data_IF_786742656428
#
_entry.id   IF_786742656428
#
_cell.length_a   1.000
_cell.length_b   1.000
_cell.length_c   1.000
_cell.angle_alpha   90.00
_cell.angle_beta   90.00
_cell.angle_gamma   90.00
#
_symmetry.space_group_name_H-M   'P 1'
#
loop_
_entity.id
_entity.type
_entity.pdbx_description
1 polymer ?
#
# COMPACT_ATOMS: atom_id res chain seq x y z
N UNK A 1 14.77 -13.93 -15.62
CA UNK A 1 14.12 -14.33 -14.71
C UNK A 1 12.66 -14.98 -14.94
N UNK A 2 12.33 -16.00 -14.24
CA UNK A 2 10.90 -16.33 -14.64
C UNK A 2 9.75 -15.08 -13.93
N UNK A 3 9.14 -14.75 -14.82
CA UNK A 3 7.91 -13.98 -13.85
C UNK A 3 6.88 -14.81 -12.98
N UNK A 4 6.20 -13.89 -12.60
CA UNK A 4 5.46 -14.07 -11.30
C UNK A 4 3.95 -13.77 -12.25
N UNK A 5 3.25 -15.41 -11.88
CA UNK A 5 1.85 -14.98 -12.32
C UNK A 5 1.04 -15.28 -10.91
N UNK A 6 0.22 -14.24 -10.55
CA UNK A 6 -0.97 -14.28 -9.70
C UNK A 6 -2.08 -14.23 -10.20
N UNK A 7 -3.16 -15.63 -9.88
CA UNK A 7 -4.41 -14.97 -10.96
C UNK A 7 -4.21 -14.95 -11.91
N UNK A 8 -4.89 -13.82 -12.57
CA UNK A 8 -4.81 -13.47 -13.99
C UNK A 8 -3.63 -12.34 -14.07
N UNK A 9 -2.97 -11.94 -13.19
CA UNK A 9 -1.69 -10.82 -12.86
C UNK A 9 -0.37 -11.94 -13.75
N UNK A 10 0.60 -10.73 -14.53
CA UNK A 10 1.48 -11.39 -14.51
C UNK A 10 2.61 -10.13 -14.79
N UNK A 11 3.18 -10.72 -13.77
CA UNK A 11 4.55 -9.45 -13.00
C UNK A 11 5.81 -10.09 -13.97
N UNK A 12 6.28 -8.74 -14.58
CA UNK A 12 7.62 -8.44 -15.16
C UNK A 12 9.08 -9.14 -14.25
N UNK A 13 9.02 -8.53 -13.15
CA UNK A 13 9.83 -8.87 -11.81
C UNK A 13 9.52 -9.31 -10.71
N UNK A 14 9.54 -10.93 -10.37
CA UNK A 14 9.12 -11.96 -9.22
C UNK A 14 9.54 -10.72 -7.75
N UNK A 15 9.24 -9.53 -7.84
CA UNK A 15 9.75 -8.48 -6.64
C UNK A 15 8.55 -8.14 -5.78
N UNK A 16 8.37 -8.33 -4.74
CA UNK A 16 7.43 -8.06 -3.84
C UNK A 16 7.69 -7.17 -2.70
N UNK A 17 7.47 -5.53 -2.71
CA UNK A 17 7.97 -5.35 -1.62
C UNK A 17 7.02 -5.45 -0.81
N UNK A 18 7.71 -5.53 0.46
CA UNK A 18 7.27 -6.16 1.84
C UNK A 18 6.02 -4.79 2.51
N UNK A 19 4.98 -5.43 2.91
CA UNK A 19 3.89 -4.25 3.30
C UNK A 19 4.48 -3.22 5.21
N UNK A 20 5.40 -2.58 5.20
CA UNK A 20 5.26 -1.99 6.58
C UNK A 20 4.36 -1.24 6.70
N UNK A 21 3.91 -1.25 8.41
CA UNK A 21 2.46 -0.41 8.88
C UNK A 21 3.78 0.87 9.41
N UNK A 22 2.48 1.68 9.63
CA UNK A 22 3.02 3.14 10.46
C UNK A 22 3.34 4.12 9.33
N UNK A 23 3.00 3.84 8.35
CA UNK A 23 3.23 5.07 7.37
C UNK A 23 4.71 4.84 6.68
N UNK A 24 5.43 3.66 6.59
CA UNK A 24 6.38 3.18 5.63
C UNK A 24 6.03 3.23 4.45
N UNK A 25 5.06 1.72 4.29
CA UNK A 25 4.36 1.38 2.90
C UNK A 25 3.17 2.02 2.61
N UNK A 26 3.17 3.52 2.13
CA UNK A 26 2.11 4.15 1.45
C UNK A 26 2.15 3.82 -0.05
N UNK A 27 1.31 4.70 -0.39
CA UNK A 27 1.37 5.19 -1.83
C UNK A 27 2.18 5.32 -2.31
N UNK A 28 2.89 6.14 -2.49
CA UNK A 28 4.25 6.96 -2.55
C UNK A 28 5.40 5.77 -3.27
N UNK A 29 5.59 4.43 -1.81
CA UNK A 29 6.63 3.81 -2.11
C UNK A 29 6.08 2.67 -2.96
N UNK A 30 4.45 2.24 -2.89
CA UNK A 30 3.94 1.04 -3.39
C UNK A 30 3.69 1.40 -4.93
N UNK A 31 3.57 2.77 -5.22
CA UNK A 31 3.51 2.75 -6.79
C UNK A 31 4.82 3.39 -7.29
N UNK A 32 6.13 3.63 -6.43
CA UNK A 32 7.63 3.74 -7.00
C UNK A 32 7.93 1.91 -7.64
N UNK A 33 7.47 1.28 -6.83
CA UNK A 33 7.30 -0.17 -7.12
C UNK A 33 6.76 -1.20 -8.15
N UNK A 34 5.60 -0.90 -8.55
CA UNK A 34 4.52 -0.75 -9.09
C UNK A 34 5.37 -0.12 -10.84
N UNK A 35 5.71 1.24 -10.71
CA UNK A 35 6.20 1.51 -11.77
C UNK A 35 7.55 1.25 -12.63
N UNK A 36 8.66 0.29 -11.57
CA UNK A 36 9.74 -0.09 -11.79
C UNK A 36 9.33 -1.79 -12.62
N UNK A 37 7.97 -2.00 -12.41
CA UNK A 37 7.23 -3.71 -12.77
C UNK A 37 7.44 -4.59 -11.58
N UNK A 38 7.41 -4.21 -10.27
CA UNK A 38 7.43 -4.94 -9.25
C UNK A 38 5.84 -5.00 -8.49
N UNK A 39 5.48 -5.49 -7.40
CA UNK A 39 4.53 -5.56 -7.05
C UNK A 39 4.56 -4.76 -5.93
N UNK A 40 4.19 -3.23 -5.88
CA UNK A 40 3.97 -2.21 -4.27
C UNK A 40 2.64 -2.93 -3.55
N UNK A 41 3.11 -2.54 -1.92
CA UNK A 41 2.01 -2.96 -1.19
C UNK A 41 1.98 -1.67 -0.17
N UNK A 42 0.20 -1.48 -0.16
CA UNK A 42 0.28 -0.57 0.59
C UNK A 42 -0.43 -0.84 2.12
N UNK A 43 0.17 -0.64 3.13
CA UNK A 43 -0.27 -1.31 4.37
C UNK A 43 -1.10 -0.56 5.61
N UNK A 44 -2.60 -1.31 5.54
CA UNK A 44 -3.49 -0.38 6.30
C UNK A 44 -2.70 -0.41 7.59
N UNK A 45 -2.37 -1.36 8.42
CA UNK A 45 -1.63 -1.44 9.29
C UNK A 45 -1.29 0.15 10.79
N UNK A 46 -2.15 0.93 11.48
CA UNK A 46 -1.52 1.69 12.17
C UNK A 46 -2.03 3.23 11.43
N UNK A 47 -2.47 3.36 9.98
CA UNK A 47 -3.00 4.20 9.72
C UNK A 47 -3.26 5.34 10.34
N UNK A 48 -4.77 4.72 10.91
CA UNK A 48 -5.05 5.94 11.99
C UNK A 48 -3.90 6.95 12.77
N UNK A 49 -3.14 6.42 13.19
CA UNK A 49 -1.64 6.90 13.33
C UNK A 49 -1.49 8.35 13.20
N UNK A 50 -1.32 8.53 11.52
CA UNK A 50 -1.32 9.06 10.66
C UNK A 50 -2.24 10.03 10.00
N UNK A 51 -3.94 9.30 10.07
CA UNK A 51 -4.81 9.87 9.34
C UNK A 51 -5.38 10.65 10.61
N UNK A 52 -5.01 10.77 12.18
CA UNK A 52 -5.75 11.37 13.42
C UNK A 52 -6.35 12.47 13.18
N UNK A 53 -5.97 13.33 12.10
CA UNK A 53 -6.81 14.61 11.61
C UNK A 53 -8.24 14.39 10.86
N UNK A 54 -8.32 12.81 9.82
CA UNK A 54 -9.61 12.95 9.24
C UNK A 54 -10.63 12.53 10.33
N UNK A 55 -10.46 11.94 12.01
CA UNK A 55 -11.68 11.66 12.67
C UNK A 55 -10.69 10.95 13.63
N UNK A 56 -11.44 11.37 14.97
CA UNK A 56 -10.97 11.05 16.27
C UNK A 56 -10.81 9.70 16.87
N UNK A 57 -11.51 8.87 16.47
CA UNK A 57 -11.55 7.29 16.38
C UNK A 57 -10.91 6.74 15.46
N UNK A 58 -10.22 5.79 15.93
CA UNK A 58 -8.43 5.05 15.27
C UNK A 58 -9.02 4.51 13.81
N UNK A 59 -10.20 3.63 14.16
CA UNK A 59 -10.30 2.74 12.64
C UNK A 59 -11.12 3.39 11.98
N UNK A 60 -12.01 4.70 12.21
CA UNK A 60 -12.80 5.55 11.12
C UNK A 60 -11.56 6.15 10.79
N UNK A 61 -10.29 6.52 11.50
CA UNK A 61 -9.12 7.28 10.84
C UNK A 61 -8.62 6.13 9.92
N UNK A 62 -8.30 5.24 9.87
CA UNK A 62 -7.92 4.15 9.51
C UNK A 62 -7.92 3.92 7.78
N UNK A 63 -9.77 3.71 7.96
CA UNK A 63 -10.43 3.66 6.81
C UNK A 63 -10.42 4.95 5.77
N UNK A 64 -10.67 5.76 6.85
CA UNK A 64 -10.42 7.65 5.35
C UNK A 64 -8.97 7.27 4.96
N UNK A 65 -7.55 6.90 6.08
CA UNK A 65 -6.16 6.76 5.59
C UNK A 65 -6.16 6.25 4.34
N UNK A 66 -6.96 4.97 4.45
CA UNK A 66 -6.43 3.67 3.33
C UNK A 66 -7.27 4.55 2.24
N UNK A 67 -8.45 5.30 2.05
CA UNK A 67 -8.95 5.93 0.86
C UNK A 67 -8.20 6.87 0.51
N UNK A 68 -7.93 7.92 0.91
CA UNK A 68 -6.89 8.89 0.91
C UNK A 68 -5.64 7.99 -0.36
N UNK A 69 -4.85 6.97 0.14
CA UNK A 69 -3.71 6.38 -0.21
C UNK A 69 -4.12 5.83 -1.52
N UNK A 70 -5.35 5.27 -1.61
CA UNK A 70 -6.08 4.49 -2.81
C UNK A 70 -6.68 5.69 -4.05
N UNK A 71 -6.77 6.96 -3.40
CA UNK A 71 -7.29 7.95 -4.08
C UNK A 71 -8.84 7.60 -4.63
N UNK A 72 -9.48 7.38 -3.28
CA UNK A 72 -11.21 7.09 -3.56
C UNK A 72 -11.57 7.93 -2.67
#
# INVERSE_FOLDING_TARGET
MKQLAIGNLNISFPVIQGGMGVGISLSGLASAVANQGGIGVISSAGLGLLYKKLSPDYLKASILGLKEELRL
#
